data_IF_854016285011
#
_entry.id   IF_854016285011
#
_cell.length_a   1.000
_cell.length_b   1.000
_cell.length_c   1.000
_cell.angle_alpha   90.00
_cell.angle_beta   90.00
_cell.angle_gamma   90.00
#
_symmetry.space_group_name_H-M   'P 1'
#
loop_
_entity.id
_entity.type
_entity.pdbx_description
1 polymer ?
#
# COMPACT_ATOMS: atom_id res chain seq x y z
N UNK A 1 -13.54 18.71 -10.57
CA UNK A 1 -13.35 17.72 -9.48
C UNK A 1 -12.25 16.85 -9.68
N UNK A 2 -11.12 17.09 -9.83
CA UNK A 2 -9.72 15.78 -10.51
C UNK A 2 -9.77 14.73 -9.02
N UNK A 3 -10.76 13.58 -9.41
CA UNK A 3 -9.74 11.92 -8.71
C UNK A 3 -8.49 11.97 -8.48
N UNK A 4 -8.20 12.12 -7.48
CA UNK A 4 -7.08 11.99 -6.83
C UNK A 4 -6.48 10.53 -6.45
N UNK A 5 -5.70 10.48 -7.17
CA UNK A 5 -5.42 9.47 -7.42
C UNK A 5 -5.01 9.02 -6.06
N UNK A 6 -5.06 7.93 -5.29
CA UNK A 6 -5.18 7.24 -3.67
C UNK A 6 -4.29 6.55 -3.50
N UNK A 7 -2.97 7.39 -3.57
CA UNK A 7 -1.74 7.49 -3.44
C UNK A 7 -1.08 8.44 -1.83
N UNK A 8 -0.62 7.28 -0.99
CA UNK A 8 -0.06 7.56 0.19
C UNK A 8 1.31 8.20 0.01
N UNK A 9 1.80 9.15 0.87
CA UNK A 9 3.56 9.15 0.75
C UNK A 9 3.81 8.80 2.18
N UNK A 10 4.79 7.91 2.40
CA UNK A 10 5.25 7.59 3.62
C UNK A 10 6.94 7.47 3.90
N UNK A 11 7.23 8.42 4.84
CA UNK A 11 8.78 8.76 5.13
C UNK A 11 8.85 8.40 6.66
N UNK A 12 9.53 7.22 6.70
CA UNK A 12 10.63 6.58 7.87
C UNK A 12 9.62 7.05 9.08
N UNK A 13 8.93 5.69 9.62
CA UNK A 13 9.09 4.81 11.15
C UNK A 13 8.12 3.63 11.08
N UNK A 14 8.02 2.81 11.99
CA UNK A 14 7.89 1.46 12.31
C UNK A 14 6.15 0.99 11.78
N UNK A 15 5.25 2.50 11.75
CA UNK A 15 4.38 2.40 11.42
C UNK A 15 3.58 2.40 9.98
N UNK A 16 4.45 2.57 9.48
CA UNK A 16 4.24 3.34 7.70
C UNK A 16 3.76 1.62 6.96
N UNK A 17 4.35 0.86 7.66
CA UNK A 17 4.22 -0.42 6.12
C UNK A 17 2.71 -0.75 7.04
N UNK A 18 1.92 -0.44 7.64
CA UNK A 18 0.68 -0.91 8.09
C UNK A 18 -0.57 0.10 7.46
N UNK A 19 0.19 1.22 7.71
CA UNK A 19 -0.84 2.32 6.40
C UNK A 19 -0.62 2.10 5.17
N UNK A 20 0.84 1.82 4.27
CA UNK A 20 0.63 1.24 3.03
C UNK A 20 0.12 -0.22 2.75
N UNK A 21 -0.33 -0.73 3.58
CA UNK A 21 -1.23 -2.02 3.51
C UNK A 21 -2.40 -1.81 4.38
N UNK A 22 -3.05 -0.65 4.87
CA UNK A 22 -4.51 -0.10 4.93
C UNK A 22 -5.22 0.36 3.41
N UNK A 23 -4.34 1.38 3.14
CA UNK A 23 -4.44 2.16 2.01
C UNK A 23 -4.75 0.73 0.71
N UNK A 24 -4.51 0.11 0.88
CA UNK A 24 -4.32 -1.45 -0.55
C UNK A 24 -5.89 -1.94 -0.34
N UNK A 25 -6.69 -2.02 1.11
CA UNK A 25 -7.83 -2.62 1.19
C UNK A 25 -8.79 -2.57 0.51
N UNK A 26 -9.90 -3.16 0.08
CA UNK A 26 -10.48 -2.89 -0.53
C UNK A 26 -11.48 -2.21 -0.41
N UNK A 27 -12.41 -0.85 -1.07
CA UNK A 27 -13.47 -0.31 -0.68
C UNK A 27 -14.51 -0.83 0.03
N UNK A 28 -14.93 -2.47 -0.41
CA UNK A 28 -16.12 -2.74 0.23
C UNK A 28 -15.54 -3.85 1.78
N UNK A 29 -14.50 -3.55 1.96
CA UNK A 29 -13.82 -4.05 3.38
C UNK A 29 -13.40 -2.66 3.91
N UNK A 30 -14.43 -1.82 3.94
CA UNK A 30 -13.84 -0.14 4.32
C UNK A 30 -12.48 0.56 4.05
N UNK A 31 -11.45 -0.16 3.65
CA UNK A 31 -10.44 0.78 2.85
C UNK A 31 -10.41 1.98 2.02
N UNK A 32 -9.42 1.97 1.25
CA UNK A 32 -9.44 3.02 -0.31
C UNK A 32 -8.92 2.50 -1.26
N UNK A 33 -8.66 1.08 -1.60
CA UNK A 33 -8.02 0.05 -2.71
C UNK A 33 -7.27 1.31 -3.66
N UNK A 34 -6.32 1.61 -2.97
CA UNK A 34 -5.35 2.92 -3.33
C UNK A 34 -3.88 1.53 -3.40
N UNK A 35 -2.69 2.42 -4.23
CA UNK A 35 -1.88 2.00 -3.70
C UNK A 35 -0.74 2.91 -3.18
N UNK A 36 0.90 2.31 -2.31
CA UNK A 36 1.74 3.22 -1.61
C UNK A 36 2.93 3.15 -2.05
N UNK A 37 3.13 4.61 -2.04
CA UNK A 37 4.61 5.21 -2.39
C UNK A 37 5.72 4.99 -0.67
N UNK A 38 6.39 4.05 -1.07
CA UNK A 38 7.30 4.29 0.42
C UNK A 38 8.63 5.07 -0.03
N UNK A 39 8.79 5.89 0.64
CA UNK A 39 10.07 6.35 0.47
C UNK A 39 10.77 5.78 1.88
N UNK A 40 12.50 5.30 1.23
CA UNK A 40 12.94 4.89 2.71
C UNK A 40 14.20 5.51 2.59
N UNK A 41 14.73 6.52 3.41
CA UNK A 41 15.60 7.30 4.15
C UNK A 41 17.13 6.69 5.24
N UNK A 42 16.36 5.68 5.65
CA UNK A 42 16.83 5.12 7.05
C UNK A 42 17.34 3.88 6.07
N UNK A 43 16.53 2.86 5.93
CA UNK A 43 16.67 1.46 5.00
C UNK A 43 15.66 0.13 6.32
N UNK A 44 14.85 0.92 6.57
CA UNK A 44 14.08 -0.43 7.40
C UNK A 44 12.70 -0.73 6.81
N UNK A 45 12.72 -0.33 5.31
CA UNK A 45 12.03 -0.93 5.11
C UNK A 45 12.27 -2.70 4.93
N UNK A 46 11.57 -3.86 6.06
CA UNK A 46 11.51 -4.70 5.56
C UNK A 46 10.23 -5.57 5.25
N UNK A 47 11.04 -6.10 3.59
CA UNK A 47 9.22 -7.20 2.92
C UNK A 47 8.76 -8.04 3.88
N UNK A 48 9.86 -9.03 4.73
CA UNK A 48 9.29 -9.83 5.88
C UNK A 48 7.70 -9.22 6.52
N UNK A 49 7.62 -7.98 7.26
CA UNK A 49 7.27 -6.99 8.08
C UNK A 49 5.91 -7.16 7.01
N UNK A 50 6.07 -6.53 5.86
CA UNK A 50 4.92 -6.58 4.72
C UNK A 50 4.28 -7.57 5.01
N UNK A 51 4.44 -8.66 4.52
CA UNK A 51 3.75 -10.30 4.90
C UNK A 51 3.34 -10.19 6.11
N UNK A 52 3.73 -10.30 6.91
CA UNK A 52 3.34 -10.58 8.49
C UNK A 52 1.79 -9.32 8.92
N UNK A 53 1.96 -8.55 8.74
CA UNK A 53 0.92 -7.44 8.39
C UNK A 53 -0.17 -7.78 7.27
N UNK A 54 0.41 -8.00 6.15
CA UNK A 54 -0.69 -8.34 5.08
C UNK A 54 -1.48 -9.53 5.78
N UNK A 55 -0.76 -10.71 6.17
CA UNK A 55 -1.62 -11.77 6.40
C UNK A 55 -2.56 -11.49 7.58
N UNK A 56 -2.00 -10.83 8.68
CA UNK A 56 -2.85 -10.20 9.99
C UNK A 56 -4.25 -9.74 9.22
N UNK A 57 -4.19 -8.79 8.31
CA UNK A 57 -5.01 -7.96 7.64
C UNK A 57 -6.26 -8.91 6.85
N UNK A 58 -5.78 -10.21 5.96
CA UNK A 58 -6.37 -10.90 5.33
C UNK A 58 -7.18 -11.67 6.33
N UNK A 59 -5.89 -12.04 7.18
CA UNK A 59 -7.69 -13.15 8.57
C UNK A 59 -8.41 -12.06 9.26
N UNK A 60 -8.09 -10.77 9.66
CA UNK A 60 -9.51 -9.72 10.19
C UNK A 60 -9.94 -9.49 8.88
N UNK A 61 -9.50 -9.44 7.59
CA UNK A 61 -10.73 -9.25 6.92
C UNK A 61 -11.91 -10.66 6.85
N UNK A 62 -11.21 -11.51 6.33
CA UNK A 62 -12.26 -12.79 6.97
C UNK A 62 -12.79 -13.27 7.60
N UNK A 63 -12.36 -12.67 9.37
CA UNK A 63 -12.96 -13.22 10.52
C UNK A 63 -14.39 -11.58 10.42
N UNK A 64 -14.14 -10.98 10.11
CA UNK A 64 -15.32 -9.45 10.36
C UNK A 64 -16.26 -9.56 9.08
N UNK A 65 -16.02 -10.48 7.89
CA UNK A 65 -16.94 -10.06 6.73
C UNK A 65 -16.97 -11.61 5.89
N UNK A 66 -17.85 -12.82 7.00
CA UNK A 66 -17.40 -13.93 6.43
C UNK A 66 -18.56 -14.07 5.60
N UNK A 67 -19.67 -13.31 4.88
CA UNK A 67 -20.68 -13.51 4.15
C UNK A 67 -20.32 -13.10 2.55
N UNK A 68 -19.58 -12.13 2.15
CA UNK A 68 -18.88 -11.64 0.94
C UNK A 68 -18.31 -12.33 0.23
N UNK A 69 -18.49 -13.86 0.63
CA UNK A 69 -17.58 -14.79 0.01
C UNK A 69 -18.47 -15.27 -1.45
N UNK A 70 -20.12 -15.18 -1.59
CA UNK A 70 -20.66 -15.21 -2.85
C UNK A 70 -20.21 -14.74 -3.99
N UNK A 71 -19.18 -16.15 -4.58
CA UNK A 71 -18.22 -15.35 -6.03
C UNK A 71 -19.09 -15.69 -7.20
N UNK A 72 -19.85 -14.54 -7.06
CA UNK A 72 -20.51 -13.61 -8.03
C UNK A 72 -20.28 -12.38 -8.29
N UNK A 73 -19.14 -11.50 -8.64
CA UNK A 73 -18.83 -10.11 -9.31
C UNK A 73 -17.53 -10.01 -10.17
N UNK A 74 -16.65 -10.43 -10.71
CA UNK A 74 -15.85 -9.76 -11.79
C UNK A 74 -14.18 -8.65 -11.00
N UNK A 75 -14.48 -9.07 -9.85
CA UNK A 75 -13.60 -7.71 -9.01
C UNK A 75 -12.54 -8.05 -7.83
N UNK A 76 -12.81 -9.89 -7.07
CA UNK A 76 -11.71 -10.17 -6.54
C UNK A 76 -10.41 -9.98 -6.73
N UNK A 77 -10.09 -8.33 -6.54
CA UNK A 77 -8.37 -8.74 -6.75
C UNK A 77 -7.95 -9.71 -5.49
N UNK A 78 -7.15 -10.28 -5.95
CA UNK A 78 -7.01 -11.87 -5.07
C UNK A 78 -6.27 -11.09 -3.56
N UNK A 79 -6.88 -11.38 -2.49
CA UNK A 79 -6.52 -10.81 -1.07
C UNK A 79 -4.95 -11.91 -0.70
N UNK A 80 -4.05 -11.85 -1.72
CA UNK A 80 -2.91 -12.72 -0.88
C UNK A 80 -1.62 -11.65 -0.71
N UNK A 81 -0.86 -11.75 0.77
CA UNK A 81 0.04 -10.83 0.51
C UNK A 81 1.23 -10.49 -0.45
N UNK A 82 1.34 -10.79 -1.70
CA UNK A 82 1.72 -10.47 -2.80
C UNK A 82 1.43 -9.67 -3.54
N UNK A 83 0.02 -9.54 -3.45
CA UNK A 83 -0.63 -8.56 -3.89
C UNK A 83 -0.76 -7.16 -3.30
N UNK A 84 -0.53 -7.16 -2.13
CA UNK A 84 -0.11 -5.84 -1.11
C UNK A 84 1.56 -5.40 -1.23
N UNK A 85 2.15 -6.68 -1.92
CA UNK A 85 3.73 -6.23 -2.17
C UNK A 85 3.81 -5.33 -3.03
N UNK A 86 3.17 -5.90 -3.69
CA UNK A 86 3.17 -5.25 -5.31
C UNK A 86 2.69 -4.01 -5.67
N UNK A 87 2.31 -3.97 -4.38
CA UNK A 87 1.13 -1.89 -4.59
C UNK A 87 1.69 -1.17 -3.79
N UNK A 88 3.14 -2.04 -3.83
CA UNK A 88 3.94 -0.40 -2.89
C UNK A 88 5.30 -0.47 -3.81
N UNK A 89 5.15 0.81 -4.05
CA UNK A 89 6.49 1.28 -4.47
C UNK A 89 7.58 2.39 -3.68
N UNK A 90 8.60 1.00 -3.98
CA UNK A 90 9.56 1.59 -3.22
C UNK A 90 10.77 2.23 -4.01
N UNK A 91 10.72 3.48 -3.06
CA UNK A 91 12.30 4.15 -3.32
C UNK A 91 13.40 4.30 -2.16
N UNK A 92 14.20 3.91 -2.36
CA UNK A 92 15.79 4.27 -1.73
C UNK A 92 16.06 5.79 -1.31
N UNK A 93 16.11 6.59 -0.95
CA UNK A 93 17.31 7.61 -0.93
C UNK A 93 18.09 7.82 0.59
N UNK A 94 19.45 8.06 -0.31
CA UNK A 94 20.36 8.72 0.07
C UNK A 94 21.01 10.10 0.54
N UNK A 95 20.55 10.66 -0.73
CA UNK A 95 20.88 12.19 -0.32
C UNK A 95 19.43 13.22 -0.54
N UNK A 96 19.73 14.50 -0.55
CA UNK A 96 18.83 15.52 -0.91
C UNK A 96 18.90 15.60 -1.97
N UNK A 97 20.07 15.09 -3.17
CA UNK A 97 19.49 15.44 -4.79
C UNK A 97 18.63 14.34 -4.70
N UNK A 98 18.91 13.22 -4.57
CA UNK A 98 18.07 11.67 -4.77
C UNK A 98 16.10 12.18 -4.54
N UNK A 99 16.31 12.77 -3.06
CA UNK A 99 15.12 13.06 -2.47
C UNK A 99 14.24 14.21 -3.41
N UNK A 100 15.17 15.51 -4.13
CA UNK A 100 15.02 16.32 -4.87
C UNK A 100 14.26 15.68 -6.78
N UNK A 101 15.10 14.54 -6.93
CA UNK A 101 14.96 13.96 -8.03
C UNK A 101 13.57 12.72 -7.49
N UNK A 102 13.48 12.31 -6.64
CA UNK A 102 12.44 11.20 -6.43
C UNK A 102 10.72 12.37 -6.54
N UNK A 103 10.36 13.68 -5.67
CA UNK A 103 9.75 14.31 -6.13
C UNK A 103 9.00 15.32 -7.21
N UNK A 104 10.37 15.08 -8.40
CA UNK A 104 10.18 15.40 -9.46
C UNK A 104 9.59 14.62 -10.03
N UNK A 105 10.08 13.42 -9.97
CA UNK A 105 9.29 12.04 -10.52
C UNK A 105 7.91 11.69 -10.08
N UNK A 106 7.67 12.15 -8.70
CA UNK A 106 6.46 11.85 -9.00
C UNK A 106 5.05 12.89 -9.38
N UNK A 107 5.62 14.24 -9.43
CA UNK A 107 4.49 15.07 -10.19
C UNK A 107 4.14 14.44 -11.49
N UNK A 108 5.32 14.25 -11.97
CA UNK A 108 4.77 13.12 -13.24
C UNK A 108 4.24 11.72 -13.07
N UNK A 109 4.41 11.00 -12.00
CA UNK A 109 3.71 9.76 -11.56
C UNK A 109 2.08 10.15 -11.54
N UNK A 110 1.81 11.29 -10.65
CA UNK A 110 0.52 11.56 -9.93
C UNK A 110 -0.31 12.28 -11.34
N UNK A 111 0.30 13.17 -11.97
CA UNK A 111 0.09 14.05 -13.00
C UNK A 111 -0.80 13.24 -14.30
#
# INVERSE_FOLDING_TARGET
MQFQKKITILSASFCRIQLAINVQIPVDYGGLGGKAIYIDTEGSFMVERVYQIAEGCISDIMEYFPCHHDKSSSGQENLQPESFLAGIYYFRICSYTEQIAVINYLEKFLG
#
